data_IF_839796591034
#
_entry.id   IF_839796591034
#
_cell.length_a   1.000
_cell.length_b   1.000
_cell.length_c   1.000
_cell.angle_alpha   90.00
_cell.angle_beta   90.00
_cell.angle_gamma   90.00
#
_symmetry.space_group_name_H-M   'P 1'
#
loop_
_entity.id
_entity.type
_entity.pdbx_description
1 polymer ?
#
# COMPACT_ATOMS: atom_id res chain seq x y z
N UNK A 1 10.80 3.65 -2.81
CA UNK A 1 10.99 3.73 -4.14
C UNK A 1 12.58 3.02 -3.54
N UNK A 2 13.14 3.42 -3.12
CA UNK A 2 14.77 3.51 -3.38
C UNK A 2 15.11 2.02 -2.60
N UNK A 3 14.77 1.33 -1.58
CA UNK A 3 14.79 0.12 -1.13
C UNK A 3 14.48 -0.98 -2.40
N UNK A 4 13.28 -0.70 -2.50
CA UNK A 4 12.81 -1.16 -3.76
C UNK A 4 13.62 -1.91 -4.88
N UNK A 5 13.82 -0.41 -5.19
CA UNK A 5 14.86 -0.13 -6.71
C UNK A 5 15.88 -1.17 -6.06
N UNK A 6 16.85 -1.24 -4.95
CA UNK A 6 18.16 -1.75 -4.50
C UNK A 6 17.93 -2.88 -4.66
N UNK A 7 17.01 -3.61 -3.62
CA UNK A 7 15.99 -4.85 -3.52
C UNK A 7 16.52 -5.36 -4.74
N UNK A 8 15.52 -5.15 -5.78
CA UNK A 8 15.33 -5.56 -7.18
C UNK A 8 16.78 -6.10 -7.69
N UNK A 9 17.59 -4.55 -8.16
CA UNK A 9 19.12 -4.93 -8.57
C UNK A 9 19.64 -5.56 -7.49
N UNK A 10 19.65 -6.14 -6.24
CA UNK A 10 20.21 -7.19 -5.44
C UNK A 10 20.16 -8.28 -5.99
N UNK A 11 19.16 -8.84 -5.93
CA UNK A 11 18.42 -9.64 -6.21
C UNK A 11 18.42 -10.24 -8.13
N UNK A 12 18.87 -9.56 -8.24
CA UNK A 12 18.68 -9.75 -10.13
C UNK A 12 17.16 -9.71 -10.90
N UNK A 13 16.70 -8.96 -9.74
CA UNK A 13 15.14 -8.84 -10.59
C UNK A 13 14.65 -7.69 -11.21
N UNK A 14 13.24 -7.57 -11.30
CA UNK A 14 12.55 -6.53 -11.74
C UNK A 14 12.12 -5.28 -10.88
N UNK A 15 12.34 -3.89 -11.55
CA UNK A 15 11.66 -3.02 -10.68
C UNK A 15 10.66 -2.33 -11.89
N UNK A 16 9.82 -2.14 -11.09
CA UNK A 16 8.47 -1.80 -11.78
C UNK A 16 7.75 -0.30 -11.49
N UNK A 17 7.31 0.82 -12.15
CA UNK A 17 6.90 1.58 -11.71
C UNK A 17 5.19 1.81 -11.88
N UNK A 18 4.54 1.93 -10.90
CA UNK A 18 3.08 2.10 -10.88
C UNK A 18 2.52 3.41 -10.26
N UNK A 19 1.83 3.84 -11.00
CA UNK A 19 1.05 5.17 -10.45
C UNK A 19 -0.19 5.00 -9.71
N UNK A 20 -0.45 5.50 -8.80
CA UNK A 20 -1.62 4.91 -7.61
C UNK A 20 -2.72 5.82 -7.87
N UNK A 21 -2.95 6.44 -9.06
CA UNK A 21 -3.73 7.67 -9.27
C UNK A 21 -5.28 7.39 -9.16
N UNK A 22 -6.05 6.54 -8.60
CA UNK A 22 -7.43 6.32 -8.65
C UNK A 22 -7.86 7.12 -7.80
N UNK A 23 -7.66 8.26 -6.99
CA UNK A 23 -7.76 9.33 -6.43
C UNK A 23 -7.74 10.27 -7.51
N UNK A 24 -8.79 10.99 -8.07
CA UNK A 24 -8.69 11.92 -9.30
C UNK A 24 -8.40 13.49 -8.71
N UNK A 25 -9.04 13.75 -7.45
CA UNK A 25 -9.08 14.88 -7.00
C UNK A 25 -7.49 15.15 -6.35
N UNK A 26 -6.66 13.92 -6.06
CA UNK A 26 -5.41 14.24 -5.42
C UNK A 26 -4.26 13.75 -6.18
N UNK A 27 -4.67 13.62 -7.35
CA UNK A 27 -3.33 12.90 -8.44
C UNK A 27 -3.63 13.92 -9.49
N UNK A 28 -3.16 14.75 -9.47
CA UNK A 28 -2.50 15.76 -10.65
C UNK A 28 -1.27 15.71 -11.20
N UNK A 29 -1.39 15.74 -12.28
CA UNK A 29 -0.29 15.25 -13.21
C UNK A 29 0.83 16.81 -13.07
N UNK A 30 0.73 17.23 -12.11
CA UNK A 30 2.71 17.55 -12.13
C UNK A 30 3.18 17.39 -10.97
N UNK A 31 2.53 16.14 -10.41
CA UNK A 31 3.09 15.49 -8.79
C UNK A 31 3.59 14.03 -9.47
N UNK A 32 2.90 13.67 -10.84
CA UNK A 32 3.43 12.61 -11.35
C UNK A 32 5.09 12.75 -12.26
N UNK A 33 4.41 14.10 -12.95
CA UNK A 33 5.82 14.17 -13.53
C UNK A 33 6.77 14.65 -12.59
N UNK A 34 6.63 15.55 -11.70
CA UNK A 34 7.76 15.82 -10.56
C UNK A 34 8.51 14.21 -9.76
N UNK A 35 7.26 13.03 -9.81
CA UNK A 35 7.80 11.97 -9.22
C UNK A 35 8.83 11.06 -10.54
N UNK A 36 8.27 11.29 -11.61
CA UNK A 36 8.92 10.62 -12.58
C UNK A 36 10.01 11.15 -13.05
N UNK A 37 10.30 12.53 -12.92
CA UNK A 37 11.69 13.56 -13.09
C UNK A 37 12.75 12.90 -12.10
N UNK A 38 11.75 13.28 -10.65
CA UNK A 38 13.05 13.10 -9.51
C UNK A 38 13.70 11.63 -9.34
N UNK A 39 12.48 10.67 -9.98
CA UNK A 39 13.43 9.32 -10.36
C UNK A 39 14.67 8.86 -10.70
N UNK A 40 14.23 9.40 -11.81
CA UNK A 40 15.21 9.72 -13.38
C UNK A 40 16.42 10.65 -12.91
N UNK A 41 16.03 11.52 -11.84
CA UNK A 41 17.31 12.12 -11.78
C UNK A 41 18.20 11.48 -10.15
N UNK A 42 18.01 10.78 -9.73
CA UNK A 42 18.61 9.58 -8.85
C UNK A 42 19.04 8.76 -9.49
N UNK A 43 18.60 8.21 -10.85
CA UNK A 43 19.00 7.30 -11.57
C UNK A 43 18.63 5.99 -11.03
N UNK A 44 17.10 6.01 -10.42
CA UNK A 44 15.97 5.22 -10.37
C UNK A 44 15.44 5.22 -11.24
N UNK A 45 16.00 4.30 -12.40
CA UNK A 45 15.02 3.85 -13.80
C UNK A 45 14.03 2.19 -13.45
N UNK A 46 13.42 2.17 -13.67
CA UNK A 46 12.72 1.40 -14.09
C UNK A 46 12.43 0.41 -15.22
N UNK A 47 12.54 -1.20 -14.85
CA UNK A 47 12.12 -1.95 -16.09
C UNK A 47 10.71 -1.70 -16.93
N UNK A 48 10.00 -1.70 -16.43
CA UNK A 48 8.34 -1.92 -16.59
C UNK A 48 8.02 -0.48 -15.90
N UNK A 49 6.60 0.25 -17.04
CA UNK A 49 6.10 1.01 -16.69
C UNK A 49 6.37 2.14 -17.13
N UNK A 50 6.07 3.71 -16.98
CA UNK A 50 4.69 3.82 -15.40
C UNK A 50 3.63 3.84 -15.97
N UNK A 51 2.51 2.45 -15.41
CA UNK A 51 1.71 2.22 -15.71
C UNK A 51 0.89 2.77 -14.25
N UNK A 52 -0.28 3.06 -15.05
CA UNK A 52 -1.68 4.43 -14.20
C UNK A 52 -2.78 3.55 -13.73
N UNK A 53 -3.32 3.47 -12.48
CA UNK A 53 -4.15 2.45 -12.38
C UNK A 53 -5.66 3.28 -12.19
N UNK A 54 -5.51 4.41 -12.97
CA UNK A 54 -7.01 5.29 -13.85
C UNK A 54 -7.59 4.55 -14.41
N UNK A 55 -6.06 3.98 -15.43
CA UNK A 55 -6.56 3.33 -16.90
C UNK A 55 -7.08 2.25 -16.68
N UNK A 56 -6.83 1.07 -15.45
CA UNK A 56 -7.36 -0.35 -14.59
C UNK A 56 -8.92 -0.20 -14.51
N UNK A 57 -9.26 0.81 -14.27
CA UNK A 57 -10.56 0.64 -13.28
C UNK A 57 -11.60 -0.51 -13.41
N UNK A 58 -11.43 -0.97 -14.97
CA UNK A 58 -12.37 -1.48 -15.28
C UNK A 58 -12.18 -3.35 -14.76
N UNK A 59 -11.08 -3.69 -15.05
CA UNK A 59 -10.38 -4.73 -14.59
C UNK A 59 -10.81 -4.82 -12.99
N UNK A 60 -10.27 -3.76 -12.05
CA UNK A 60 -10.88 -3.86 -10.85
C UNK A 60 -12.01 -3.49 -10.45
N UNK A 61 -12.76 -3.45 -11.27
CA UNK A 61 -14.51 -3.64 -10.90
C UNK A 61 -14.59 -5.15 -11.59
N UNK A 62 -14.31 -5.82 -12.24
CA UNK A 62 -14.81 -7.26 -13.06
C UNK A 62 -14.29 -7.85 -11.85
N UNK A 63 -13.11 -7.78 -11.24
CA UNK A 63 -12.34 -8.36 -10.12
C UNK A 63 -13.41 -8.36 -8.75
N UNK A 64 -13.98 -7.07 -8.44
CA UNK A 64 -15.45 -6.80 -7.28
C UNK A 64 -16.35 -7.63 -7.75
N UNK A 65 -16.77 -7.47 -8.70
CA UNK A 65 -17.82 -8.41 -9.45
C UNK A 65 -17.41 -9.58 -9.47
N UNK A 66 -16.26 -10.52 -9.50
CA UNK A 66 -16.35 -11.98 -9.45
C UNK A 66 -16.51 -12.12 -7.55
N UNK A 67 -15.36 -11.59 -7.07
CA UNK A 67 -15.88 -12.15 -5.67
C UNK A 67 -17.23 -11.68 -5.45
N UNK A 68 -18.15 -10.88 -5.86
CA UNK A 68 -19.55 -10.69 -5.75
C UNK A 68 -20.68 -11.98 -6.05
N UNK A 69 -20.03 -12.68 -7.29
CA UNK A 69 -20.38 -13.99 -7.70
C UNK A 69 -20.09 -15.01 -7.03
N UNK A 70 -18.85 -14.90 -6.27
CA UNK A 70 -18.52 -16.14 -5.84
C UNK A 70 -18.85 -15.97 -4.55
N UNK A 71 -19.53 -15.11 -4.04
CA UNK A 71 -19.94 -15.26 -2.56
C UNK A 71 -19.19 -14.65 -1.69
N UNK A 72 -18.11 -14.26 -1.90
CA UNK A 72 -17.07 -13.58 -1.09
C UNK A 72 -16.89 -12.28 -0.95
N UNK A 73 -18.02 -11.63 -1.13
CA UNK A 73 -18.19 -10.21 -1.39
C UNK A 73 -20.03 -9.67 -1.49
N UNK A 74 -20.49 -9.04 -1.00
CA UNK A 74 -21.32 -8.71 -0.54
C UNK A 74 -22.36 -7.24 -1.27
N UNK A 75 -23.36 -6.91 -1.29
CA UNK A 75 -23.46 -5.68 -1.49
C UNK A 75 -23.89 -4.73 -0.37
N UNK A 76 -23.85 -3.41 0.20
CA UNK A 76 -23.89 -2.63 1.57
C UNK A 76 -24.80 -1.41 0.77
N UNK A 77 -26.04 -1.36 1.65
CA UNK A 77 -26.86 -0.19 1.15
C UNK A 77 -26.76 0.53 2.65
N UNK A 78 -25.76 0.14 3.82
CA UNK A 78 -26.12 1.33 5.08
C UNK A 78 -25.67 2.68 4.56
N UNK A 79 -26.68 3.72 4.74
CA UNK A 79 -26.20 5.59 4.91
C UNK A 79 -25.07 5.36 5.54
N UNK A 80 -24.14 6.62 4.71
CA UNK A 80 -23.06 7.03 5.41
C UNK A 80 -23.65 7.83 6.66
N UNK A 81 -24.48 8.51 7.01
CA UNK A 81 -25.31 9.11 7.87
C UNK A 81 -25.05 8.07 9.44
N UNK A 82 -25.71 7.17 9.05
CA UNK A 82 -26.02 5.94 9.86
C UNK A 82 -25.13 5.06 10.22
N UNK A 83 -23.65 4.85 9.93
CA UNK A 83 -22.32 4.14 9.69
C UNK A 83 -21.57 5.27 10.75
N UNK A 84 -21.64 6.29 10.45
CA UNK A 84 -20.93 7.63 11.51
C UNK A 84 -21.69 7.84 13.08
N UNK A 85 -22.44 7.54 13.13
CA UNK A 85 -23.40 7.31 14.26
C UNK A 85 -22.95 6.07 14.73
N UNK A 86 -22.91 4.98 14.42
CA UNK A 86 -22.60 3.36 15.11
C UNK A 86 -21.24 3.73 15.33
N UNK A 87 -19.93 4.27 14.65
CA UNK A 87 -19.07 4.42 14.63
C UNK A 87 -18.88 5.58 15.84
N UNK A 88 -19.61 6.89 15.91
CA UNK A 88 -19.83 7.61 17.16
C UNK A 88 -19.94 6.87 18.51
N UNK A 89 -20.56 6.08 18.66
CA UNK A 89 -21.72 5.26 19.61
C UNK A 89 -20.37 4.33 20.01
N UNK A 90 -19.65 3.50 18.91
CA UNK A 90 -18.56 2.19 19.55
C UNK A 90 -17.83 3.29 20.28
N UNK A 91 -17.19 4.62 19.82
CA UNK A 91 -16.21 5.54 20.42
C UNK A 91 -15.89 5.92 21.47
N UNK A 92 -17.75 5.90 21.79
CA UNK A 92 -18.17 6.57 23.49
C UNK A 92 -18.02 5.60 24.51
N UNK A 93 -18.28 4.33 23.58
CA UNK A 93 -17.99 2.80 24.83
C UNK A 93 -16.94 2.31 25.03
N UNK A 94 -16.00 3.09 24.02
CA UNK A 94 -14.39 2.51 24.46
C UNK A 94 -14.12 1.64 23.57
N UNK A 95 -14.88 1.39 22.44
CA UNK A 95 -14.44 -0.08 21.60
C UNK A 95 -14.43 0.68 20.12
N UNK A 96 -13.43 -0.11 19.36
CA UNK A 96 -12.84 -0.01 18.03
C UNK A 96 -14.19 0.45 17.49
N UNK A 97 -14.21 0.99 16.41
CA UNK A 97 -15.00 1.52 15.44
C UNK A 97 -15.01 0.70 14.48
N UNK A 98 -16.07 -0.40 14.07
CA UNK A 98 -15.86 -1.07 13.18
C UNK A 98 -17.14 -1.60 12.27
N UNK A 99 -16.82 -1.88 11.03
CA UNK A 99 -18.47 -2.02 10.94
C UNK A 99 -18.96 -3.50 11.32
N UNK A 100 -20.65 -3.36 11.73
CA UNK A 100 -21.17 -4.46 12.12
C UNK A 100 -21.35 -5.13 11.26
N UNK A 101 -21.34 -5.51 9.95
CA UNK A 101 -21.52 -6.78 8.93
C UNK A 101 -22.87 -7.01 9.02
N UNK A 102 -23.82 -5.55 9.14
CA UNK A 102 -25.53 -5.32 9.08
C UNK A 102 -25.78 -5.93 7.90
N UNK A 103 -25.39 -6.06 6.78
CA UNK A 103 -25.66 -6.30 5.28
C UNK A 103 -25.02 -7.58 4.43
N UNK A 104 -24.16 -8.00 5.54
CA UNK A 104 -23.33 -9.13 5.07
C UNK A 104 -23.93 -10.55 5.03
N UNK A 105 -25.15 -11.08 5.35
CA UNK A 105 -26.00 -12.02 5.16
C UNK A 105 -27.35 -11.74 4.56
N UNK A 106 -28.12 -10.49 4.03
CA UNK A 106 -29.01 -9.95 3.59
C UNK A 106 -28.75 -10.13 2.02
N UNK A 107 -29.95 -11.12 1.34
CA UNK A 107 -30.15 -11.63 0.05
C UNK A 107 -30.57 -10.50 -0.65
N UNK A 108 -31.45 -9.57 0.45
CA UNK A 108 -32.26 -8.37 -0.56
C UNK A 108 -31.43 -7.72 -1.68
N UNK A 109 -31.70 -7.84 -3.00
CA UNK A 109 -31.46 -6.37 -3.82
C UNK A 109 -31.90 -5.26 -3.81
N UNK A 110 -31.50 -4.13 -3.76
CA UNK A 110 -32.46 -2.51 -4.26
C UNK A 110 -31.85 -1.99 -4.92
N UNK A 111 -31.80 -2.52 -6.29
CA UNK A 111 -31.44 -1.67 -7.56
C UNK A 111 -31.46 -0.04 -8.07
N UNK A 112 -32.50 0.56 -6.77
CA UNK A 112 -32.48 1.63 -6.88
C UNK A 112 -32.03 2.60 -6.12
N UNK A 113 -30.86 2.07 -4.94
CA UNK A 113 -30.46 2.29 -4.29
C UNK A 113 -28.74 2.08 -4.33
N UNK A 114 -28.01 3.32 -4.06
CA UNK A 114 -26.85 3.43 -4.18
C UNK A 114 -25.92 2.40 -3.47
N UNK A 115 -24.95 2.06 -3.57
CA UNK A 115 -24.78 0.46 -2.85
C UNK A 115 -22.92 0.91 -3.01
N UNK A 116 -22.20 -0.35 -2.02
CA UNK A 116 -21.15 -0.39 -1.60
C UNK A 116 -20.46 -1.56 -1.83
N UNK A 117 -19.24 -2.43 -2.81
CA UNK A 117 -19.43 -3.80 -2.78
C UNK A 117 -18.30 -4.06 -1.11
N UNK A 118 -18.61 -4.86 -0.34
CA UNK A 118 -17.81 -5.11 0.56
C UNK A 118 -16.95 -6.77 0.56
N UNK A 119 -15.97 -6.75 0.65
CA UNK A 119 -15.35 -8.15 1.17
C UNK A 119 -15.92 -8.80 2.27
N UNK A 120 -16.17 -9.82 2.08
CA UNK A 120 -17.11 -11.10 3.53
C UNK A 120 -15.20 -11.61 4.06
N UNK A 121 -14.73 -10.34 5.28
CA UNK A 121 -13.56 -11.15 6.04
C UNK A 121 -13.54 -12.38 6.73
N UNK A 122 -12.91 -13.25 7.07
CA UNK A 122 -13.22 -14.47 7.51
C UNK A 122 -13.70 -14.06 8.89
N UNK A 123 -14.56 -14.76 9.76
CA UNK A 123 -14.99 -14.38 10.59
C UNK A 123 -14.29 -15.18 12.35
N UNK A 124 -12.53 -16.04 12.05
CA UNK A 124 -12.94 -16.25 12.90
C UNK A 124 -11.40 -16.81 12.08
N UNK A 125 -10.38 -17.63 13.40
CA UNK A 125 -9.24 -17.46 12.96
C UNK A 125 -7.87 -16.57 12.75
N UNK A 126 -6.92 -16.73 12.63
CA UNK A 126 -5.72 -16.49 12.67
C UNK A 126 -5.39 -16.01 11.55
N UNK A 127 -5.02 -14.54 10.91
CA UNK A 127 -3.77 -14.19 9.39
C UNK A 127 -2.59 -13.92 10.29
N UNK A 128 -1.68 -14.49 9.14
CA UNK A 128 -0.19 -14.41 9.98
C UNK A 128 1.02 -13.87 8.95
N UNK A 129 1.77 -13.74 9.24
CA UNK A 129 2.81 -13.06 8.10
C UNK A 129 3.92 -13.18 8.84
N UNK A 130 5.40 -13.66 7.68
CA UNK A 130 6.55 -13.19 8.48
C UNK A 130 6.90 -12.05 7.70
N UNK A 131 6.86 -10.64 8.03
CA UNK A 131 7.76 -9.69 7.92
C UNK A 131 9.32 -9.75 7.87
N UNK A 132 9.95 -9.60 6.92
CA UNK A 132 11.38 -9.85 6.59
C UNK A 132 11.75 -8.91 7.82
N UNK A 133 11.58 -7.55 7.93
CA UNK A 133 12.10 -6.46 9.04
C UNK A 133 11.31 -7.03 10.32
N UNK A 134 10.37 -6.79 10.39
CA UNK A 134 9.74 -6.79 11.49
C UNK A 134 9.11 -8.17 12.50
N UNK A 135 9.65 -9.18 11.93
CA UNK A 135 9.38 -10.56 11.86
C UNK A 135 7.93 -11.27 11.92
N UNK A 136 7.53 -12.05 12.82
CA UNK A 136 6.18 -12.84 12.71
C UNK A 136 5.01 -11.60 13.62
N UNK A 137 3.95 -11.56 12.29
CA UNK A 137 2.50 -10.48 12.79
C UNK A 137 1.43 -11.61 12.54
N UNK A 138 1.11 -11.63 13.43
CA UNK A 138 -0.80 -12.31 13.91
C UNK A 138 -1.64 -11.35 13.72
N UNK A 139 -2.38 -11.66 13.61
CA UNK A 139 -3.70 -10.75 13.73
C UNK A 139 -5.26 -11.90 13.81
N UNK A 140 -5.75 -11.55 14.74
CA UNK A 140 -7.22 -12.56 15.00
C UNK A 140 -8.11 -11.90 13.91
N UNK A 141 -8.80 -13.01 12.87
CA UNK A 141 -9.54 -12.48 11.83
C UNK A 141 -10.85 -11.14 12.31
N UNK A 142 -11.30 -11.84 14.00
CA UNK A 142 -12.33 -11.10 14.52
C UNK A 142 -11.92 -9.57 14.08
N UNK A 143 -10.72 -9.17 14.31
CA UNK A 143 -10.16 -7.64 14.55
C UNK A 143 -10.51 -6.98 12.99
N UNK A 144 -10.24 -7.62 11.94
CA UNK A 144 -11.15 -7.65 10.90
C UNK A 144 -12.34 -7.03 10.35
N UNK A 145 -12.62 -5.90 10.27
CA UNK A 145 -13.90 -5.43 9.26
C UNK A 145 -13.89 -5.78 7.97
N UNK A 146 -15.30 -6.02 7.41
CA UNK A 146 -15.17 -6.51 6.17
C UNK A 146 -14.96 -4.94 5.56
N UNK A 147 -14.19 -4.69 5.02
CA UNK A 147 -13.97 -3.67 3.86
C UNK A 147 -14.27 -3.69 2.76
N UNK A 148 -15.02 -2.13 2.44
CA UNK A 148 -14.91 -1.71 1.20
C UNK A 148 -14.11 -1.81 0.08
N UNK A 149 -14.76 -2.95 -0.90
CA UNK A 149 -13.55 -3.10 -2.20
C UNK A 149 -13.94 -2.18 -3.20
N UNK A 150 -15.04 -1.92 -3.53
CA UNK A 150 -15.78 -1.08 -4.53
C UNK A 150 -16.92 0.11 -3.65
N UNK A 151 -16.51 1.46 -4.11
CA UNK A 151 -17.11 2.12 -3.40
C UNK A 151 -18.77 2.34 -4.58
N UNK A 152 -19.46 3.47 -4.11
CA UNK A 152 -21.14 3.65 -4.83
C UNK A 152 -20.63 4.25 -6.33
N UNK A 153 -19.68 4.73 -6.23
CA UNK A 153 -19.66 5.39 -7.32
C UNK A 153 -18.96 4.51 -8.44
N UNK A 154 -18.99 3.18 -8.17
CA UNK A 154 -17.95 2.27 -8.66
C UNK A 154 -16.56 2.42 -8.78
N UNK A 155 -15.69 3.48 -7.64
CA UNK A 155 -14.10 3.33 -7.39
C UNK A 155 -14.07 1.93 -6.52
N UNK A 156 -12.57 1.82 -7.07
CA UNK A 156 -11.86 0.64 -6.29
C UNK A 156 -11.16 1.38 -5.07
N UNK A 157 -11.11 0.48 -3.94
CA UNK A 157 -10.26 1.05 -2.56
C UNK A 157 -8.98 0.65 -3.05
N UNK A 158 -8.22 1.27 -2.20
CA UNK A 158 -6.47 0.98 -2.03
C UNK A 158 -6.11 -0.26 -1.73
N UNK A 159 -6.92 -0.85 -0.68
CA UNK A 159 -5.90 -2.33 -0.06
C UNK A 159 -6.83 -3.27 -1.72
N UNK A 160 -7.82 -3.10 -2.22
CA UNK A 160 -7.87 -3.95 -3.73
C UNK A 160 -7.25 -3.99 -4.38
N UNK A 161 -7.34 -2.37 -4.81
CA UNK A 161 -6.33 -2.25 -6.20
C UNK A 161 -5.22 -2.63 -6.17
N UNK A 162 -4.39 -2.53 -5.29
CA UNK A 162 -3.28 -2.98 -4.76
C UNK A 162 -2.85 -4.42 -5.00
N UNK A 163 -4.04 -5.46 -4.09
CA UNK A 163 -3.79 -6.96 -4.41
C UNK A 163 -4.14 -7.35 -5.92
N UNK A 164 -5.13 -6.72 -6.62
CA UNK A 164 -5.15 -6.72 -7.86
C UNK A 164 -3.84 -6.90 -8.75
N UNK A 165 -3.65 -5.60 -8.44
CA UNK A 165 -2.17 -5.19 -9.38
C UNK A 165 -1.02 -6.10 -9.29
N UNK A 166 -0.78 -6.03 -7.62
CA UNK A 166 0.48 -6.98 -7.46
C UNK A 166 0.44 -8.77 -8.03
N UNK A 167 -0.88 -9.23 -8.14
CA UNK A 167 -0.98 -10.16 -8.06
C UNK A 167 -0.79 -10.72 -10.00
N UNK A 168 -1.44 -9.73 -10.55
CA UNK A 168 -1.56 -9.76 -11.95
C UNK A 168 -0.33 -9.18 -12.82
N UNK A 169 0.70 -8.66 -12.03
CA UNK A 169 2.08 -7.75 -12.63
C UNK A 169 2.91 -8.86 -12.06
N UNK A 170 2.81 -9.97 -11.23
CA UNK A 170 3.52 -11.08 -10.58
C UNK A 170 4.87 -10.08 -9.26
N UNK A 171 4.10 -8.98 -8.55
CA UNK A 171 4.91 -8.76 -7.35
C UNK A 171 5.27 -9.63 -6.50
N UNK A 172 6.47 -9.32 -6.00
CA UNK A 172 6.85 -10.97 -4.95
C UNK A 172 7.41 -10.39 -4.16
N UNK A 173 7.25 -8.90 -3.82
CA UNK A 173 7.82 -8.56 -2.37
C UNK A 173 7.67 -6.96 -2.35
N UNK A 174 6.75 -6.71 -1.45
CA UNK A 174 6.30 -5.72 -1.07
C UNK A 174 7.10 -4.92 0.03
N UNK A 175 7.89 -3.94 -0.36
CA UNK A 175 8.32 -3.00 0.26
C UNK A 175 8.01 -1.74 0.57
N UNK A 176 7.63 -1.31 2.08
CA UNK A 176 6.67 -0.01 2.25
C UNK A 176 7.09 0.07 3.24
N UNK A 177 6.33 1.66 3.86
CA UNK A 177 6.85 2.03 5.74
C UNK A 177 5.74 0.62 6.44
N UNK A 178 6.03 1.38 7.56
CA UNK A 178 5.29 0.75 8.73
C UNK A 178 4.01 0.53 9.06
N UNK A 179 3.57 2.23 8.43
CA UNK A 179 1.85 2.63 8.80
C UNK A 179 1.14 1.95 7.98
N UNK A 180 1.83 1.12 6.76
CA UNK A 180 0.80 0.19 6.15
C UNK A 180 1.07 -1.47 6.79
N UNK A 181 1.58 -1.73 7.82
CA UNK A 181 1.24 -3.02 8.43
C UNK A 181 -0.19 -3.55 8.76
N UNK A 182 -1.31 -2.99 9.18
CA UNK A 182 -2.58 -2.62 9.49
C UNK A 182 -3.07 -2.99 7.94
N UNK A 183 -2.66 -2.34 7.19
CA UNK A 183 -3.24 -3.01 5.45
C UNK A 183 -2.92 -4.41 5.47
N UNK A 184 -1.77 -4.65 5.71
CA UNK A 184 -1.38 -6.40 5.39
C UNK A 184 -2.48 -7.48 5.49
N UNK A 185 -3.00 -7.55 6.60
CA UNK A 185 -3.45 -8.93 6.74
C UNK A 185 -5.15 -8.55 5.94
N UNK A 186 -5.63 -7.47 5.90
CA UNK A 186 -6.73 -7.09 4.81
C UNK A 186 -6.77 -7.39 3.56
N UNK A 187 -4.85 -7.17 3.15
CA UNK A 187 -4.75 -7.52 1.54
C UNK A 187 -4.65 -9.42 1.47
N UNK A 188 -4.07 -10.00 2.51
CA UNK A 188 -3.72 -11.33 2.67
C UNK A 188 -5.12 -12.20 2.00
N UNK A 189 -6.29 -11.28 2.75
CA UNK A 189 -7.24 -12.69 2.55
C UNK A 189 -7.83 -12.13 1.38
N UNK A 190 -7.69 -10.81 0.66
CA UNK A 190 -8.24 -11.04 -0.60
C UNK A 190 -7.12 -11.66 -1.64
N UNK A 191 -5.59 -11.97 -1.57
CA UNK A 191 -5.08 -12.33 -2.07
C UNK A 191 -5.54 -14.28 -1.85
N UNK A 192 -5.98 -14.60 -0.87
CA UNK A 192 -6.32 -16.25 -0.81
C UNK A 192 -7.67 -16.23 -1.47
N UNK A 193 -8.52 -15.31 -0.92
CA UNK A 193 -9.27 -15.11 -1.77
C UNK A 193 -10.07 -15.52 -3.25
N UNK A 194 -8.54 -14.58 -3.81
CA UNK A 194 -8.65 -14.92 -4.99
C UNK A 194 -8.04 -16.25 -5.73
N UNK A 195 -7.09 -17.03 -4.80
CA UNK A 195 -6.35 -17.69 -4.97
C UNK A 195 -5.16 -17.37 -5.56
N UNK A 196 -4.72 -15.81 -5.31
CA UNK A 196 -3.13 -15.37 -5.79
C UNK A 196 -2.12 -16.21 -4.82
N UNK A 197 -1.13 -16.11 -5.17
CA UNK A 197 0.24 -16.33 -4.36
C UNK A 197 0.15 -14.97 -3.62
N UNK A 198 0.46 -15.18 -1.97
CA UNK A 198 1.05 -13.42 -1.63
C UNK A 198 2.47 -13.35 -1.27
N UNK A 199 2.27 -11.89 -1.90
CA UNK A 199 4.16 -12.06 -1.54
C UNK A 199 4.57 -11.89 -0.82
N UNK A 200 5.87 -11.47 -0.11
CA UNK A 200 7.01 -11.54 0.78
C UNK A 200 6.51 -10.43 1.06
N UNK A 201 6.27 -9.80 2.34
CA UNK A 201 6.40 -8.07 3.21
C UNK A 201 7.74 -7.91 3.81
N UNK A 202 7.75 -6.79 3.44
CA UNK A 202 9.18 -5.85 4.48
C UNK A 202 8.80 -4.49 4.65
N UNK A 203 8.39 -4.41 5.64
CA UNK A 203 7.62 -2.84 6.51
C UNK A 203 9.05 -1.98 6.79
N UNK A 204 9.45 -0.91 6.74
CA UNK A 204 10.35 -0.18 7.05
C UNK A 204 9.88 0.95 7.69
N UNK A 205 10.82 0.95 8.49
CA UNK A 205 10.46 2.64 9.98
C UNK A 205 10.03 3.54 8.87
N UNK A 206 9.37 3.87 9.53
CA UNK A 206 9.30 5.78 9.35
C UNK A 206 10.26 6.92 9.79
N UNK A 207 10.78 7.57 8.62
CA UNK A 207 11.38 8.52 9.25
C UNK A 207 11.13 9.95 9.87
N UNK A 208 11.32 9.99 10.90
CA UNK A 208 10.59 10.95 11.92
C UNK A 208 11.81 12.66 12.17
N UNK A 209 11.02 13.16 12.35
CA UNK A 209 11.69 14.83 12.28
C UNK A 209 11.98 14.69 13.71
N UNK A 210 13.10 15.76 13.96
CA UNK A 210 13.34 16.09 15.36
C UNK A 210 11.95 16.34 16.11
N UNK A 211 11.06 16.87 16.05
CA UNK A 211 10.18 16.72 16.73
C UNK A 211 9.43 15.20 17.70
N UNK A 212 9.88 14.14 16.76
CA UNK A 212 9.52 12.92 16.82
C UNK A 212 7.97 12.58 15.72
N UNK A 213 7.76 13.82 15.48
CA UNK A 213 6.68 13.48 14.23
C UNK A 213 6.89 12.71 13.06
N UNK A 214 6.37 12.22 12.28
CA UNK A 214 6.67 11.44 10.99
C UNK A 214 6.88 12.66 10.09
N UNK A 215 8.19 12.50 9.20
CA UNK A 215 8.75 14.39 8.31
C UNK A 215 7.45 13.80 7.56
N UNK A 216 7.55 15.16 7.14
CA UNK A 216 6.12 15.94 6.74
C UNK A 216 6.66 16.87 5.79
N UNK A 217 5.87 17.80 4.86
CA UNK A 217 6.28 18.82 4.11
C UNK A 217 6.03 20.05 5.41
N UNK A 218 6.11 20.36 6.40
CA UNK A 218 6.29 20.86 7.92
C UNK A 218 7.81 21.13 7.76
N UNK A 219 8.37 20.06 7.84
CA UNK A 219 10.09 19.90 8.37
C UNK A 219 10.98 19.98 7.15
N UNK A 220 10.46 20.80 5.85
CA UNK A 220 11.52 21.33 5.30
C UNK A 220 11.53 20.58 3.77
N UNK A 221 12.39 20.55 3.20
CA UNK A 221 12.45 20.01 1.56
C UNK A 221 11.49 18.92 1.77
N UNK A 222 11.03 18.76 0.40
CA UNK A 222 9.70 18.08 -0.18
C UNK A 222 9.62 17.29 -0.91
N UNK A 223 10.79 17.74 -1.86
CA UNK A 223 9.94 16.95 -3.63
C UNK A 223 11.81 16.99 -3.41
N UNK A 224 12.40 15.93 -4.42
CA UNK A 224 13.63 15.56 -4.93
C UNK A 224 14.14 16.72 -5.84
N UNK A 225 13.20 17.05 -6.55
CA UNK A 225 13.56 18.39 -7.33
C UNK A 225 14.21 19.51 -6.60
N UNK A 226 13.63 19.50 -5.59
CA UNK A 226 14.50 21.12 -4.76
C UNK A 226 15.77 20.88 -4.08
N UNK A 227 16.03 19.41 -3.56
CA UNK A 227 17.50 19.07 -3.43
C UNK A 227 18.14 19.00 -4.48
N UNK A 228 17.85 18.93 -5.93
CA UNK A 228 18.22 19.49 -6.89
C UNK A 228 18.92 20.61 -7.52
N UNK A 229 17.85 21.65 -6.81
CA UNK A 229 17.96 22.77 -7.23
C UNK A 229 18.78 23.51 -5.87
N UNK A 230 18.87 22.84 -4.85
CA UNK A 230 20.53 23.19 -3.88
C UNK A 230 21.52 23.42 -4.45
N UNK A 231 21.80 22.19 -5.22
CA UNK A 231 22.62 21.92 -6.46
C UNK A 231 23.47 20.46 -5.45
N UNK A 232 22.66 19.54 -4.73
CA UNK A 232 23.06 18.36 -4.17
C UNK A 232 22.82 17.52 -5.47
N UNK A 233 23.91 16.68 -5.50
CA UNK A 233 24.51 15.81 -6.13
C UNK A 233 23.82 14.02 -5.71
N UNK A 234 22.89 13.66 -6.79
CA UNK A 234 22.28 12.68 -6.94
C UNK A 234 22.74 11.79 -5.98
N UNK A 235 23.88 11.17 -6.64
CA UNK A 235 24.57 10.23 -5.57
C UNK A 235 24.92 10.45 -3.95
N UNK A 236 25.06 11.83 -4.22
CA UNK A 236 25.32 12.07 -2.50
C UNK A 236 23.72 11.56 -1.74
N UNK A 237 22.54 12.38 -2.49
CA UNK A 237 21.59 12.17 -1.94
C UNK A 237 20.74 10.43 -1.86
N UNK A 238 20.98 9.62 -3.03
CA UNK A 238 21.05 8.71 -2.63
C UNK A 238 21.86 8.08 -1.79
N UNK A 239 23.03 7.58 -1.27
CA UNK A 239 23.45 7.66 -0.65
C UNK A 239 23.08 7.75 1.34
N UNK A 240 22.67 9.41 1.20
CA UNK A 240 21.96 9.65 2.44
C UNK A 240 20.77 9.13 2.47
N UNK A 241 19.82 9.10 1.74
CA UNK A 241 18.36 8.39 1.72
C UNK A 241 18.41 6.59 1.94
N UNK A 242 19.22 6.09 1.50
CA UNK A 242 19.99 4.67 1.84
C UNK A 242 20.07 4.90 3.44
N UNK A 243 21.03 5.29 4.12
CA UNK A 243 21.46 5.36 5.22
C UNK A 243 20.41 5.76 6.15
N UNK A 244 19.33 7.08 5.68
CA UNK A 244 18.01 6.87 6.72
C UNK A 244 18.10 5.45 7.51
N UNK A 245 17.72 4.29 6.79
CA UNK A 245 17.20 3.22 7.46
C UNK A 245 18.27 1.99 7.11
N UNK A 246 19.23 2.09 6.65
CA UNK A 246 20.19 0.66 6.03
C UNK A 246 21.42 1.40 6.76
N UNK A 247 22.17 -0.13 6.74
CA UNK A 247 23.63 -0.25 7.64
C UNK A 247 24.48 -1.08 6.68
N UNK A 248 25.52 -1.22 6.47
CA UNK A 248 26.29 -2.32 6.25
C UNK A 248 27.74 -2.08 6.91
N UNK A 249 27.96 -2.51 8.10
CA UNK A 249 29.02 -2.61 8.80
C UNK A 249 29.54 -0.86 8.99
N UNK A 250 30.51 -0.49 9.03
CA UNK A 250 30.92 0.78 9.42
C UNK A 250 30.83 1.88 8.34
N UNK A 251 30.87 1.23 7.33
CA UNK A 251 30.49 1.75 5.47
C UNK A 251 29.83 3.00 5.67
N UNK A 252 29.80 4.29 5.37
CA UNK A 252 29.35 5.39 5.58
C UNK A 252 28.88 5.94 4.09
N UNK A 253 30.02 5.77 3.23
CA UNK A 253 29.74 6.13 1.58
C UNK A 253 30.04 5.20 0.81
N UNK A 254 29.15 5.02 -0.12
CA UNK A 254 28.27 3.93 -1.27
C UNK A 254 28.84 4.44 -2.94
N UNK A 255 29.26 3.73 -3.72
CA UNK A 255 28.26 3.67 -5.38
C UNK A 255 27.43 3.44 -5.43
N UNK A 256 26.55 3.64 -6.23
CA UNK A 256 25.56 3.51 -6.58
C UNK A 256 25.42 1.68 -6.98
N UNK A 257 26.38 1.14 -7.38
CA UNK A 257 27.14 -0.04 -7.72
C UNK A 257 26.67 -1.41 -6.52
N UNK A 258 27.70 -0.09 -5.18
CA UNK A 258 27.79 -0.77 -4.35
C UNK A 258 27.03 -1.06 -3.38
N UNK A 259 25.91 0.07 -3.63
CA UNK A 259 24.29 0.45 -2.65
C UNK A 259 23.49 -1.01 -3.22
N UNK A 260 23.58 -1.40 -4.58
CA UNK A 260 22.82 -2.20 -5.34
C UNK A 260 23.41 -3.89 -4.59
N UNK A 261 24.47 -3.85 -4.56
CA UNK A 261 25.45 -5.20 -4.24
C UNK A 261 25.54 -5.80 -2.76
N UNK A 262 25.34 -4.46 -2.60
CA UNK A 262 25.45 -4.86 -0.89
C UNK A 262 23.92 -4.68 0.24
N UNK A 263 22.88 -4.33 -0.85
CA UNK A 263 21.95 -3.87 -0.20
C UNK A 263 20.83 -4.74 0.52
N UNK A 264 20.75 -5.53 1.41
CA UNK A 264 19.83 -6.31 1.87
C UNK A 264 18.55 -6.02 2.87
N UNK A 265 17.76 -6.73 2.78
CA UNK A 265 16.78 -6.27 3.66
C UNK A 265 16.87 -6.59 5.20
N UNK A 266 17.31 -7.42 5.33
CA UNK A 266 17.53 -7.96 7.10
C UNK A 266 18.06 -6.83 7.62
N UNK A 267 18.88 -5.93 6.77
CA UNK A 267 20.14 -5.07 7.37
C UNK A 267 18.79 -3.48 7.88
N UNK A 268 17.84 -3.36 7.22
CA UNK A 268 17.02 -2.23 8.00
C UNK A 268 16.21 -2.37 8.70
N UNK A 269 16.47 -0.74 9.47
CA UNK A 269 16.29 -1.08 10.94
C UNK A 269 16.20 0.25 11.52
#
# INVERSE_FOLDING_TARGET
ALFCFLFAKHVGGRFLLRIEDTDIERSKEEYVKDIIEGLSWLGINWDEGPLFQKERMELYREHAYRLLREGKAYRCYCAAEELEEKRKIALKEGKKPSYDRTCRDKTEEHPDRPCVIRFKTPLSGEVFFDDIIRGKITIRCEELDDLVILRSDNTPTYNFTVVVDDALMGVTHIIRGDDHINNTPRQIVIYEAFHYEVPAFAHVPLIHGKDKGRLSKRHGATSLLEYRNTGLLPEALMNYLARLGWAYGDQEIFSREELAEKFELGNVG
#
